data_IF_388335626980
#
_entry.id   IF_388335626980
#
_cell.length_a   1.000
_cell.length_b   1.000
_cell.length_c   1.000
_cell.angle_alpha   90.00
_cell.angle_beta   90.00
_cell.angle_gamma   90.00
#
_symmetry.space_group_name_H-M   'P 1'
#
loop_
_entity.id
_entity.type
_entity.pdbx_description
1 polymer ?
#
# COMPACT_ATOMS: atom_id res chain seq x y z
N UNK A 1 -8.06 -5.59 14.62
CA UNK A 1 -8.73 -4.84 12.52
C UNK A 1 -8.04 -5.30 11.90
N UNK A 2 -8.45 -5.42 10.57
CA UNK A 2 -8.17 -5.82 9.45
C UNK A 2 -6.97 -4.32 8.59
N UNK A 3 -6.23 -4.64 8.14
CA UNK A 3 -5.07 -3.58 7.80
C UNK A 3 -4.72 -3.87 6.44
N UNK A 4 -5.13 -3.29 5.22
CA UNK A 4 -4.29 -3.63 3.77
C UNK A 4 -3.20 -2.78 3.72
N UNK A 5 -1.96 -2.55 3.13
CA UNK A 5 -1.37 -1.69 2.47
C UNK A 5 -1.48 -2.47 0.76
N UNK A 6 -1.75 -1.61 0.33
CA UNK A 6 -2.25 -1.23 -1.72
C UNK A 6 -1.01 -0.70 -1.73
N UNK A 7 -0.29 -1.81 -3.04
CA UNK A 7 0.98 -0.90 -3.25
C UNK A 7 0.52 -1.62 -5.59
N UNK A 8 1.43 -0.76 -5.96
CA UNK A 8 1.77 -1.13 -7.46
C UNK A 8 3.07 -2.40 -7.08
N UNK A 9 4.00 -2.16 -6.07
CA UNK A 9 5.19 -3.32 -5.79
C UNK A 9 5.98 -3.62 -7.06
N UNK A 10 6.16 -2.85 -7.87
CA UNK A 10 6.80 -3.44 -9.17
C UNK A 10 8.68 -2.42 -9.13
N UNK A 11 9.53 -3.45 -8.78
CA UNK A 11 9.39 -4.13 -8.04
C UNK A 11 8.86 -3.82 -6.07
N UNK A 12 8.57 -4.70 -5.28
CA UNK A 12 8.66 -4.82 -3.83
C UNK A 12 10.08 -4.88 -3.25
N UNK A 13 9.92 -3.85 -2.29
CA UNK A 13 11.80 -3.27 -2.06
C UNK A 13 11.83 -2.95 -0.56
N UNK A 14 12.96 -2.66 0.61
CA UNK A 14 13.22 -2.99 1.38
C UNK A 14 12.14 -1.46 2.37
N UNK A 15 11.85 -0.35 1.33
CA UNK A 15 11.38 0.23 2.03
C UNK A 15 9.46 0.20 2.24
N UNK A 16 8.78 -0.68 0.91
CA UNK A 16 7.83 -0.71 1.23
C UNK A 16 7.67 -1.99 2.56
N UNK A 17 8.95 -3.06 2.59
CA UNK A 17 8.55 -4.06 4.23
C UNK A 17 9.13 -3.43 5.37
N UNK A 18 9.76 -2.77 5.52
CA UNK A 18 10.21 -1.86 6.87
C UNK A 18 8.83 -0.88 7.06
N UNK A 19 8.10 -0.45 6.08
CA UNK A 19 7.07 0.47 6.20
C UNK A 19 5.80 -0.58 6.84
N UNK A 20 5.42 -2.06 6.30
CA UNK A 20 4.64 -2.48 6.70
C UNK A 20 4.87 -3.32 8.41
N UNK A 21 6.24 -3.33 8.28
CA UNK A 21 6.02 -3.93 10.04
C UNK A 21 6.48 -2.78 11.05
N UNK A 22 6.17 -1.24 10.61
CA UNK A 22 6.14 -0.02 10.97
C UNK A 22 4.80 -0.05 11.39
N UNK A 23 4.13 -0.32 10.27
CA UNK A 23 2.67 -0.35 10.24
C UNK A 23 2.10 -1.65 11.17
N UNK A 24 2.33 -2.59 10.98
CA UNK A 24 2.02 -3.69 12.49
C UNK A 24 2.04 -3.39 13.76
N UNK A 25 3.26 -2.85 13.75
CA UNK A 25 4.07 -2.26 15.24
C UNK A 25 3.15 -1.32 15.47
N UNK A 26 2.98 0.00 14.94
CA UNK A 26 2.01 0.94 15.50
C UNK A 26 0.66 1.22 15.99
N UNK A 27 0.40 0.06 14.86
CA UNK A 27 -1.20 -0.18 14.67
C UNK A 27 -1.36 -1.40 15.40
N UNK A 28 -0.55 -1.67 16.38
CA UNK A 28 -0.88 -3.01 17.45
C UNK A 28 -1.48 -3.78 17.05
N UNK A 29 -1.40 -4.54 15.39
CA UNK A 29 -2.44 -5.57 14.75
C UNK A 29 -1.45 -6.81 14.70
N UNK A 30 -1.77 -8.05 14.59
CA UNK A 30 -0.76 -9.41 14.83
C UNK A 30 -0.65 -9.17 12.88
N UNK A 31 -1.07 -8.45 12.03
CA UNK A 31 -0.83 -8.64 10.51
C UNK A 31 -0.95 -7.74 9.79
N UNK A 32 -0.45 -7.05 8.70
CA UNK A 32 -0.77 -6.50 7.87
C UNK A 32 -0.83 -7.07 6.53
N UNK A 33 -1.84 -7.13 5.66
CA UNK A 33 -2.16 -7.89 4.22
C UNK A 33 -1.14 -6.65 3.46
N UNK A 34 -0.35 -7.45 2.34
CA UNK A 34 -0.05 -6.60 1.13
C UNK A 34 -0.89 -6.71 0.11
N UNK A 35 -1.04 -5.53 -0.45
CA UNK A 35 -2.43 -5.94 -1.96
C UNK A 35 -1.51 -5.24 -2.80
N UNK A 36 -1.43 -6.13 -4.15
CA UNK A 36 -0.78 -5.89 -5.17
C UNK A 36 -2.08 -5.69 -5.39
N UNK A 37 -2.07 -4.43 -6.35
CA UNK A 37 -2.90 -3.94 -7.16
C UNK A 37 -2.66 -4.71 -9.18
N UNK A 38 -3.69 -4.62 -9.72
CA UNK A 38 -3.72 -5.66 -11.12
C UNK A 38 -3.05 -4.52 -11.95
N UNK A 39 -3.80 -3.00 -12.41
CA UNK A 39 -3.32 -2.53 -13.38
C UNK A 39 -4.08 -1.06 -12.51
N UNK A 40 -2.93 -0.13 -12.00
CA UNK A 40 -3.47 0.70 -11.19
C UNK A 40 -3.60 2.50 -12.47
N UNK A 41 -5.08 2.91 -12.13
CA UNK A 41 -5.82 3.47 -12.98
C UNK A 41 -4.77 5.18 -13.07
N UNK A 42 -4.37 5.14 -12.18
CA UNK A 42 -3.16 6.93 -12.46
C UNK A 42 -2.29 6.79 -12.92
N UNK A 43 -1.43 5.39 -13.01
CA UNK A 43 0.11 5.07 -13.45
C UNK A 43 0.42 4.52 -14.62
N UNK A 44 1.63 4.56 -14.83
CA UNK A 44 1.78 3.83 -16.16
C UNK A 44 1.84 2.33 -16.28
N UNK A 45 2.01 1.47 -17.22
CA UNK A 45 1.45 0.12 -16.51
C UNK A 45 2.75 -0.63 -16.37
N UNK A 46 2.72 -1.31 -15.34
CA UNK A 46 3.96 -1.78 -14.44
C UNK A 46 5.08 -2.66 -15.56
N UNK A 47 6.23 -2.62 -14.95
CA UNK A 47 6.94 -3.31 -15.93
C UNK A 47 7.25 -4.37 -15.77
N UNK A 48 6.64 -5.20 -14.57
CA UNK A 48 6.26 -6.55 -14.72
C UNK A 48 4.91 -7.04 -14.32
N UNK A 49 4.32 -8.31 -14.88
CA UNK A 49 2.96 -8.70 -15.03
C UNK A 49 2.52 -8.65 -13.30
N UNK A 50 1.18 -9.04 -13.12
CA UNK A 50 0.63 -8.98 -12.22
C UNK A 50 1.34 -10.38 -11.28
N UNK A 51 1.43 -11.57 -11.67
CA UNK A 51 1.79 -12.55 -11.78
C UNK A 51 3.27 -12.48 -11.06
N UNK A 52 4.09 -12.16 -12.22
CA UNK A 52 5.45 -11.68 -11.84
C UNK A 52 5.38 -10.63 -10.49
N UNK A 53 4.77 -9.85 -9.94
CA UNK A 53 4.82 -8.84 -8.91
C UNK A 53 4.23 -9.48 -7.50
N UNK A 54 3.61 -10.58 -7.86
CA UNK A 54 2.87 -11.21 -6.99
C UNK A 54 3.77 -12.17 -6.63
N UNK A 55 5.08 -12.88 -7.51
CA UNK A 55 5.77 -13.86 -7.12
C UNK A 55 6.75 -13.11 -6.21
N UNK A 56 6.99 -12.15 -6.55
CA UNK A 56 8.16 -11.35 -5.99
C UNK A 56 7.68 -10.77 -4.36
N UNK A 57 6.32 -10.83 -4.51
CA UNK A 57 6.04 -10.20 -3.02
C UNK A 57 6.23 -11.57 -2.06
N UNK A 58 5.39 -12.78 -2.37
CA UNK A 58 5.64 -13.80 -2.20
C UNK A 58 7.02 -13.96 -1.43
N UNK A 59 8.02 -13.77 -1.97
CA UNK A 59 9.38 -14.45 -2.10
C UNK A 59 9.95 -13.28 -0.74
N UNK A 60 9.41 -12.42 -0.87
CA UNK A 60 10.21 -11.02 -0.21
C UNK A 60 9.37 -10.89 1.38
N UNK A 61 8.19 -11.52 1.48
CA UNK A 61 7.87 -11.69 2.98
C UNK A 61 8.09 -12.86 3.51
N UNK A 62 8.00 -13.77 2.97
CA UNK A 62 9.12 -14.89 3.22
C UNK A 62 9.44 -15.11 4.59
N UNK A 63 9.41 -15.84 5.45
CA UNK A 63 9.63 -15.43 7.09
C UNK A 63 9.13 -14.58 7.77
N UNK A 64 8.35 -13.48 7.54
CA UNK A 64 8.32 -12.60 8.30
C UNK A 64 6.77 -12.81 8.55
N UNK A 65 5.95 -13.42 9.85
CA UNK A 65 4.93 -13.72 10.24
C UNK A 65 3.28 -12.53 10.48
N UNK A 66 4.07 -11.61 10.80
CA UNK A 66 3.15 -10.75 10.06
C UNK A 66 2.56 -9.83 9.18
N UNK A 67 3.41 -10.17 7.87
CA UNK A 67 2.87 -10.00 6.53
C UNK A 67 2.25 -10.97 5.68
N UNK A 68 1.11 -10.79 5.26
CA UNK A 68 0.34 -11.26 4.75
C UNK A 68 0.27 -10.77 3.15
N UNK A 69 -0.70 -11.56 2.33
CA UNK A 69 -0.93 -11.25 0.94
C UNK A 69 -2.17 -11.24 0.60
N UNK A 70 -2.70 -9.98 -0.15
CA UNK A 70 -3.63 -10.19 -0.54
C UNK A 70 -4.37 -10.10 -1.68
N UNK A 71 -4.30 -11.15 -3.01
CA UNK A 71 -3.85 -11.01 -4.18
C UNK A 71 -5.79 -10.67 -5.06
N UNK A 72 -6.42 -10.20 -4.43
CA UNK A 72 -7.80 -9.74 -4.81
C UNK A 72 -7.64 -9.49 -6.07
N UNK A 73 -7.00 -8.12 -6.12
CA UNK A 73 -7.38 -7.34 -7.32
C UNK A 73 -6.92 -8.01 -8.33
N UNK A 74 -5.59 -9.21 -8.19
CA UNK A 74 -5.09 -9.16 -9.14
C UNK A 74 -5.84 -10.48 -10.37
N UNK A 75 -7.02 -10.89 -9.80
CA UNK A 75 -7.66 -12.16 -10.78
C UNK A 75 -8.89 -11.23 -11.06
N UNK A 76 -8.86 -9.88 -10.84
CA UNK A 76 -10.02 -9.11 -11.68
C UNK A 76 -9.79 -8.61 -13.43
N UNK A 77 -10.50 -8.53 -13.71
CA UNK A 77 -10.28 -7.96 -15.18
C UNK A 77 -10.69 -5.96 -15.27
N UNK A 78 -9.83 -5.47 -15.60
CA UNK A 78 -10.05 -3.71 -15.64
C UNK A 78 -8.63 -3.39 -14.56
N UNK A 79 -9.17 -2.08 -14.64
CA UNK A 79 -8.51 -1.38 -13.41
C UNK A 79 -9.27 -1.68 -11.77
N UNK A 80 -8.29 -1.72 -10.98
CA UNK A 80 -8.33 -1.88 -9.05
C UNK A 80 -8.94 -0.13 -8.97
N UNK A 81 -9.98 -0.78 -8.38
CA UNK A 81 -10.57 0.44 -7.98
C UNK A 81 -11.27 0.04 -6.14
N UNK A 82 -10.48 1.10 -5.47
CA UNK A 82 -10.60 0.91 -4.08
C UNK A 82 -11.81 0.66 -3.35
N UNK A 83 -12.63 1.52 -3.87
CA UNK A 83 -14.02 1.08 -3.48
C UNK A 83 -14.67 0.36 -3.44
N UNK A 84 -14.54 -0.44 -4.23
CA UNK A 84 -14.60 -2.02 -4.73
C UNK A 84 -14.11 -2.89 -4.00
N UNK A 85 -12.82 -2.90 -3.84
CA UNK A 85 -12.08 -3.84 -2.55
C UNK A 85 -12.98 -3.69 -1.62
N UNK A 86 -12.74 -2.14 -1.16
CA UNK A 86 -13.04 -2.27 0.62
C UNK A 86 -14.51 -2.58 0.12
N UNK A 87 -15.49 -2.62 -0.41
CA UNK A 87 -16.67 -3.38 -0.69
C UNK A 87 -16.64 -4.80 -0.59
N UNK A 88 -15.96 -5.68 -0.88
CA UNK A 88 -15.71 -6.86 -1.17
C UNK A 88 -15.25 -7.10 0.01
N UNK A 89 -14.29 -6.59 0.54
CA UNK A 89 -13.62 -7.04 2.18
C UNK A 89 -14.57 -7.02 3.13
N UNK A 90 -15.37 -5.53 3.07
CA UNK A 90 -16.04 -5.27 3.51
C UNK A 90 -17.80 -6.68 4.17
N UNK A 91 -18.00 -7.28 3.07
CA UNK A 91 -18.73 -8.13 2.87
C UNK A 91 -18.22 -9.49 3.34
N UNK A 92 -16.95 -9.92 3.32
CA UNK A 92 -16.04 -10.80 4.07
C UNK A 92 -16.12 -10.75 5.46
N UNK A 93 -15.16 -9.96 6.06
CA UNK A 93 -15.21 -9.85 6.97
C UNK A 93 -16.28 -8.91 8.27
N UNK A 94 -17.38 -8.74 8.12
CA UNK A 94 -18.53 -8.41 8.26
C UNK A 94 -18.35 -6.69 8.52
N UNK A 95 -20.13 -6.05 8.90
CA UNK A 95 -20.16 -4.81 9.13
C UNK A 95 -19.54 -4.28 10.45
N UNK A 96 -19.13 -4.99 11.57
CA UNK A 96 -18.33 -3.87 12.90
C UNK A 96 -16.75 -4.40 13.05
N UNK A 97 -16.24 -4.83 12.07
CA UNK A 97 -15.19 -5.83 12.13
C UNK A 97 -14.12 -4.37 11.85
N UNK A 98 -13.49 -3.41 12.48
CA UNK A 98 -12.07 -2.65 11.95
C UNK A 98 -11.48 -2.66 10.99
N UNK A 99 -11.41 -2.13 9.63
CA UNK A 99 -10.47 -2.08 8.15
C UNK A 99 -9.90 -0.75 8.45
N UNK A 100 -8.79 -1.08 8.02
CA UNK A 100 -7.76 -0.30 7.67
C UNK A 100 -7.42 0.11 6.62
N UNK A 101 -7.48 0.79 5.47
CA UNK A 101 -6.51 0.75 4.46
C UNK A 101 -5.27 2.08 4.48
N UNK A 102 -4.13 1.76 4.04
CA UNK A 102 -2.90 2.32 3.85
C UNK A 102 -2.37 2.80 2.83
N UNK A 103 -1.94 4.30 3.25
CA UNK A 103 -1.71 5.38 1.45
C UNK A 103 -0.81 6.27 2.27
N UNK A 104 0.24 6.11 1.00
CA UNK A 104 1.18 7.92 1.26
C UNK A 104 0.41 9.10 1.28
N UNK A 105 1.23 10.29 1.59
CA UNK A 105 0.57 11.56 1.71
C UNK A 105 0.29 12.27 0.27
N UNK A 106 1.25 11.26 -0.68
CA UNK A 106 1.14 11.46 -2.20
C UNK A 106 -0.29 11.52 -2.60
N UNK A 107 -0.32 9.81 -2.53
CA UNK A 107 -1.40 9.59 -2.64
C UNK A 107 -2.75 9.83 -2.42
N UNK A 108 -3.29 10.32 -0.92
CA UNK A 108 -4.19 11.09 -0.65
C UNK A 108 -4.71 12.61 -1.03
N UNK A 109 -3.17 13.22 -1.63
CA UNK A 109 -3.45 14.42 -1.93
C UNK A 109 -4.12 14.38 -3.32
N UNK A 110 -4.40 13.19 -3.94
CA UNK A 110 -5.02 13.28 -5.17
C UNK A 110 -6.35 12.02 -4.62
N UNK A 111 -6.59 11.94 -3.91
CA UNK A 111 -7.96 11.05 -3.45
C UNK A 111 -9.30 11.46 -3.63
N UNK A 112 -9.36 12.85 -4.18
CA UNK A 112 -10.79 12.87 -4.75
C UNK A 112 -10.10 13.02 -6.08
N UNK A 113 -9.79 12.54 -6.66
CA UNK A 113 -9.79 11.77 -8.22
C UNK A 113 -10.26 10.48 -8.11
N UNK A 114 -10.36 9.67 -7.01
CA UNK A 114 -10.30 7.91 -7.23
C UNK A 114 -12.16 8.19 -7.59
N UNK A 115 -12.06 6.38 -7.78
CA UNK A 115 -13.29 6.46 -7.67
C UNK A 115 -14.09 5.98 -6.85
N UNK A 116 -15.41 6.65 -6.74
CA UNK A 116 -16.09 7.10 -5.63
C UNK A 116 -15.48 6.80 -3.90
N UNK A 117 -14.54 7.79 -4.06
CA UNK A 117 -13.91 8.17 -3.10
C UNK A 117 -14.75 8.93 -1.78
N UNK A 118 -15.92 9.35 -2.18
CA UNK A 118 -16.88 9.47 -0.67
C UNK A 118 -17.30 8.33 -0.30
N UNK A 119 -16.86 6.86 -1.13
CA UNK A 119 -17.42 5.89 -0.24
C UNK A 119 -16.83 5.35 0.66
N UNK A 120 -14.80 5.36 0.41
CA UNK A 120 -13.92 5.14 1.34
C UNK A 120 -14.24 5.11 2.56
N UNK A 121 -14.19 6.32 2.97
CA UNK A 121 -13.97 6.38 4.52
C UNK A 121 -15.74 6.11 5.15
N UNK A 122 -16.57 5.63 4.65
CA UNK A 122 -17.41 4.30 5.15
C UNK A 122 -17.26 3.25 4.81
N UNK A 123 -16.30 2.49 3.85
CA UNK A 123 -15.82 1.50 4.06
C UNK A 123 -15.05 1.04 5.21
N UNK A 124 -13.87 1.71 5.14
CA UNK A 124 -12.51 1.65 6.03
C UNK A 124 -12.38 2.84 6.57
N UNK A 125 -10.92 2.90 7.66
CA UNK A 125 -10.56 3.78 7.89
C UNK A 125 -9.14 4.37 6.99
N UNK A 126 -8.72 5.30 7.27
CA UNK A 126 -7.42 5.54 5.75
C UNK A 126 -6.50 6.14 6.87
N UNK A 127 -5.23 5.61 7.14
CA UNK A 127 -4.04 5.40 7.81
C UNK A 127 -2.96 6.28 6.82
N UNK A 128 -2.51 7.48 6.71
CA UNK A 128 -1.88 8.13 5.74
C UNK A 128 -0.48 8.10 6.59
N UNK A 129 0.10 7.37 5.83
CA UNK A 129 1.64 7.67 5.98
C UNK A 129 2.20 8.99 5.37
N UNK A 130 2.99 9.27 6.20
CA UNK A 130 3.42 10.69 6.27
C UNK A 130 5.26 10.33 5.28
N UNK A 131 5.30 11.15 3.47
CA UNK A 131 6.23 10.71 3.33
C UNK A 131 6.97 12.58 3.05
N UNK A 132 8.94 12.09 2.87
CA UNK A 132 9.34 13.08 2.37
C UNK A 132 8.71 13.37 0.93
N UNK A 133 8.68 15.58 0.90
CA UNK A 133 8.06 15.44 -0.06
C UNK A 133 6.75 17.20 0.03
N UNK A 134 6.19 17.92 -0.59
CA UNK A 134 5.38 18.68 -0.31
C UNK A 134 4.48 18.40 0.50
N UNK A 135 3.48 19.14 1.64
CA UNK A 135 2.58 18.51 2.24
C UNK A 135 1.53 18.53 1.76
N UNK A 136 0.25 18.08 2.52
CA UNK A 136 -0.71 18.18 1.97
C UNK A 136 -1.16 19.47 2.05
N UNK A 137 -1.64 20.29 0.92
CA UNK A 137 -2.36 21.67 0.49
C UNK A 137 -3.23 21.89 1.28
N UNK A 138 -3.17 22.75 2.21
CA UNK A 138 -4.15 23.41 3.34
C UNK A 138 -5.26 23.18 3.42
N UNK A 139 -6.00 23.14 1.34
CA UNK A 139 -7.38 23.22 1.29
C UNK A 139 -7.66 21.79 0.28
N UNK A 140 -9.04 21.93 -0.14
CA UNK A 140 -9.17 20.57 -1.20
C UNK A 140 -9.88 19.38 0.28
N UNK A 141 -10.47 18.42 -0.61
CA UNK A 141 -10.95 17.19 -0.67
C UNK A 141 -10.05 16.57 0.77
N UNK A 142 -9.02 16.98 0.43
CA UNK A 142 -8.16 15.89 1.35
C UNK A 142 -8.02 16.72 2.98
N UNK A 143 -7.94 17.85 2.48
CA UNK A 143 -7.96 18.61 4.10
C UNK A 143 -8.98 19.09 4.53
N UNK A 144 -10.22 18.76 3.79
CA UNK A 144 -11.80 18.75 4.83
C UNK A 144 -12.00 17.29 5.54
N UNK A 145 -11.32 16.52 4.44
CA UNK A 145 -11.45 15.04 5.28
C UNK A 145 -10.56 14.59 6.68
N UNK A 146 -9.27 15.47 6.91
CA UNK A 146 -8.58 15.38 7.96
C UNK A 146 -9.30 16.37 8.89
N UNK A 147 -9.98 17.68 8.78
CA UNK A 147 -10.51 18.37 9.57
C UNK A 147 -11.89 17.68 10.93
N UNK A 148 -12.16 16.90 9.24
CA UNK A 148 -13.37 16.69 9.55
C UNK A 148 -13.19 14.59 10.28
N UNK A 149 -12.42 14.13 10.12
CA UNK A 149 -12.33 12.94 10.41
C UNK A 149 -11.06 12.43 11.47
N UNK A 150 -9.97 13.42 11.54
CA UNK A 150 -8.32 12.71 11.94
C UNK A 150 -8.64 12.62 13.52
N UNK A 151 -8.11 11.81 13.49
CA UNK A 151 -7.84 11.01 14.67
C UNK A 151 -6.17 11.08 15.16
N UNK A 152 -6.02 11.48 16.39
CA UNK A 152 -4.87 10.90 17.14
C UNK A 152 -4.02 9.81 17.66
N UNK A 153 -4.91 9.13 17.66
CA UNK A 153 -4.62 7.64 18.40
C UNK A 153 -5.03 6.58 17.72
N UNK A 154 -4.66 5.65 18.32
CA UNK A 154 -4.43 4.35 17.12
C UNK A 154 -5.81 3.66 17.72
N UNK A 155 -5.92 3.72 18.97
CA UNK A 155 -7.62 3.28 19.76
C UNK A 155 -8.53 3.45 19.30
N UNK A 156 -8.82 4.67 18.39
CA UNK A 156 -10.13 5.27 18.06
C UNK A 156 -9.82 4.14 16.87
N UNK A 157 -9.32 3.85 16.20
CA UNK A 157 -9.50 3.12 14.71
C UNK A 157 -10.14 1.76 15.56
N UNK A 158 -9.81 1.07 16.51
CA UNK A 158 -10.61 -0.02 17.20
C UNK A 158 -11.95 0.26 18.03
N UNK A 159 -12.68 1.07 18.06
CA UNK A 159 -14.08 1.31 18.37
C UNK A 159 -15.09 1.48 17.45
N UNK A 160 -14.53 2.27 16.40
CA UNK A 160 -15.67 1.90 15.07
C UNK A 160 -14.65 1.11 13.95
N UNK A 161 -15.78 1.06 12.94
CA UNK A 161 -15.60 -0.35 11.88
C UNK A 161 -15.05 0.58 10.55
N UNK A 162 -14.85 1.54 10.72
CA UNK A 162 -14.09 2.89 9.31
C UNK A 162 -14.40 4.20 9.69
N UNK A 163 -14.16 5.36 9.05
CA UNK A 163 -14.45 6.76 9.02
C UNK A 163 -13.18 7.60 9.67
N UNK A 164 -12.47 7.16 10.45
CA UNK A 164 -11.43 7.71 10.85
C UNK A 164 -10.14 7.75 9.60
N UNK A 165 -9.52 9.29 10.18
CA UNK A 165 -8.09 8.86 9.48
C UNK A 165 -7.31 9.19 10.31
N UNK A 166 -6.05 8.68 10.73
CA UNK A 166 -5.01 8.58 11.29
C UNK A 166 -3.78 8.86 10.60
N UNK A 167 -3.11 10.33 10.76
CA UNK A 167 -1.89 10.33 10.46
C UNK A 167 -0.57 9.53 10.86
N UNK A 168 0.32 8.69 10.48
CA UNK A 168 1.57 8.51 10.90
C UNK A 168 2.67 8.99 10.23
N UNK A 169 3.60 9.28 10.99
CA UNK A 169 4.80 9.18 10.75
C UNK A 169 6.35 8.87 10.98
N UNK A 170 6.19 7.51 10.54
CA UNK A 170 7.19 6.25 10.56
C UNK A 170 8.69 6.27 10.01
N UNK A 171 9.54 5.94 10.50
CA UNK A 171 11.25 6.49 9.86
C UNK A 171 10.77 5.57 8.55
N UNK A 172 11.02 6.26 7.65
CA UNK A 172 10.96 5.49 5.99
C UNK A 172 12.54 5.41 5.51
N UNK A 173 12.79 4.41 4.71
CA UNK A 173 13.77 4.39 3.94
C UNK A 173 13.42 4.84 2.73
N UNK A 174 14.39 5.96 2.25
CA UNK A 174 14.28 6.47 0.73
C UNK A 174 14.88 5.18 -0.37
N UNK A 175 14.23 4.80 -0.67
CA UNK A 175 13.89 3.50 -1.79
C UNK A 175 12.62 3.55 -2.46
N UNK A 176 13.06 3.98 -4.04
CA UNK A 176 11.85 3.82 -4.87
C UNK A 176 12.12 2.79 -5.51
N UNK A 177 10.76 2.56 -5.95
CA UNK A 177 10.66 0.94 -7.06
C UNK A 177 11.50 1.70 -8.55
N UNK A 178 11.08 2.90 -8.67
CA UNK A 178 11.28 3.83 -10.10
C UNK A 178 13.07 3.48 -10.13
N UNK A 179 13.59 4.20 -8.59
CA UNK A 179 14.78 3.95 -8.81
C UNK A 179 15.25 2.65 -8.55
N UNK A 180 15.27 1.69 -8.26
CA UNK A 180 15.67 0.49 -8.68
C UNK A 180 15.71 -0.05 -10.08
N UNK A 181 14.55 0.24 -10.35
CA UNK A 181 14.34 -0.20 -12.24
C UNK A 181 15.31 0.78 -13.12
N UNK A 182 15.45 1.68 -12.71
CA UNK A 182 16.70 2.86 -12.99
C UNK A 182 17.67 2.11 -13.15
N UNK A 183 18.36 1.62 -11.97
CA UNK A 183 18.98 0.98 -11.63
C UNK A 183 19.63 -0.23 -12.26
N UNK A 184 19.10 -0.71 -12.42
CA UNK A 184 18.73 -1.72 -12.99
C UNK A 184 19.16 -2.36 -14.55
N UNK A 185 18.43 -0.97 -15.06
CA UNK A 185 18.56 -1.14 -16.41
C UNK A 185 19.51 0.01 -17.28
N UNK A 186 20.17 0.48 -16.03
CA UNK A 186 21.84 1.39 -16.25
C UNK A 186 22.72 0.19 -16.22
N UNK A 187 22.76 -1.07 -15.58
CA UNK A 187 23.85 -2.06 -14.93
C UNK A 187 24.15 -1.70 -13.94
N UNK A 188 23.35 -0.79 -13.05
CA UNK A 188 24.21 -0.98 -11.66
C UNK A 188 23.41 -2.02 -10.97
N UNK A 189 23.78 -2.27 -10.14
CA UNK A 189 23.27 -3.13 -8.64
C UNK A 189 22.41 -2.65 -7.52
N UNK A 190 20.95 -2.76 -7.38
CA UNK A 190 20.05 -2.78 -6.44
C UNK A 190 20.13 -3.17 -5.47
N UNK A 191 21.33 -4.15 -5.50
CA UNK A 191 21.90 -5.06 -3.92
C UNK A 191 21.40 -4.26 -2.77
N UNK A 192 20.79 -4.65 -2.30
CA UNK A 192 20.65 -4.22 -0.45
C UNK A 192 19.59 -3.03 -0.79
N UNK A 193 18.25 -2.99 -1.67
CA UNK A 193 17.23 -1.98 -1.94
C UNK A 193 16.10 -3.05 -1.81
N UNK A 194 16.28 -3.98 -2.35
CA UNK A 194 15.38 -5.26 -1.77
C UNK A 194 15.83 -6.70 -1.32
N UNK A 195 15.09 -7.40 -1.09
CA UNK A 195 15.46 -8.86 -0.72
C UNK A 195 15.76 -9.92 -1.47
N UNK A 196 17.54 -10.23 -1.31
CA UNK A 196 17.88 -11.29 -1.98
C UNK A 196 16.87 -12.18 -2.90
N UNK A 197 16.31 -13.14 -2.25
CA UNK A 197 15.48 -14.03 -3.07
C UNK A 197 14.43 -12.80 -4.05
N UNK A 198 14.43 -11.56 -3.76
CA UNK A 198 13.54 -10.96 -5.15
C UNK A 198 14.82 -10.76 -5.90
N UNK A 199 15.86 -9.94 -5.75
CA UNK A 199 17.10 -9.79 -6.70
C UNK A 199 17.08 -11.00 -7.71
N UNK A 200 17.43 -12.34 -6.70
CA UNK A 200 17.68 -13.56 -7.90
C UNK A 200 16.60 -13.89 -8.68
N UNK A 201 15.54 -13.42 -8.10
CA UNK A 201 13.92 -13.80 -9.04
C UNK A 201 14.19 -12.41 -10.52
N UNK A 202 13.96 -11.58 -10.30
CA UNK A 202 14.19 -10.84 -11.30
C UNK A 202 15.19 -11.06 -11.88
N UNK A 203 16.03 -11.17 -11.72
CA UNK A 203 17.75 -11.96 -12.63
C UNK A 203 17.03 -12.98 -13.48
N UNK A 204 16.37 -14.41 -12.84
CA UNK A 204 16.11 -15.25 -13.09
C UNK A 204 15.04 -14.97 -14.61
N UNK A 205 14.25 -14.39 -14.32
CA UNK A 205 12.88 -13.66 -15.11
C UNK A 205 13.51 -12.47 -15.84
N UNK A 206 14.91 -11.89 -16.07
CA UNK A 206 15.47 -10.93 -16.75
C UNK A 206 14.32 -10.04 -16.84
N UNK A 207 13.75 -9.23 -15.60
CA UNK A 207 12.75 -8.40 -15.41
C UNK A 207 13.68 -6.86 -15.59
N UNK A 208 12.96 -6.00 -15.85
CA UNK A 208 13.57 -4.51 -15.77
C UNK A 208 14.95 -4.21 -16.35
N UNK A 209 15.17 -5.00 -17.42
CA UNK A 209 16.66 -5.49 -18.34
C UNK A 209 17.40 -5.95 -17.35
N UNK A 210 17.56 -6.66 -16.53
CA UNK A 210 18.24 -7.77 -15.73
C UNK A 210 18.97 -8.74 -16.42
#
# INVERSE_FOLDING_TARGET
MHVIYGGTFDPIHHGHLRLAVELRERLGVSEVALMPCHVPPHRDVPGATSAQRLALLELAIAGEPGLTLDDRELGREGASYTAETLTQLRAEIGPDKPLAMVLGTDSFAGFDRWQEWERIPELAHIVVVQRPGPGLAPEGVPAKLLSQRSVERVEALFRAPCGHILQLDPPLLDISATGIRDRILSGHSPRYLLPDPVWREIQRQRLYGA
#
